data_IF_501595253862
#
_entry.id   IF_501595253862
#
_cell.length_a   1.000
_cell.length_b   1.000
_cell.length_c   1.000
_cell.angle_alpha   90.00
_cell.angle_beta   90.00
_cell.angle_gamma   90.00
#
_symmetry.space_group_name_H-M   'P 1'
#
loop_
_entity.id
_entity.type
_entity.pdbx_description
1 polymer ?
#
# COMPACT_ATOMS: atom_id res chain seq x y z
N UNK A 1 16.23 8.65 -24.12
CA UNK A 1 16.11 8.77 -22.74
C UNK A 1 15.89 7.28 -21.76
N UNK A 2 15.16 6.16 -22.34
CA UNK A 2 14.82 4.81 -21.66
C UNK A 2 16.20 4.25 -21.73
N UNK A 3 17.13 4.21 -22.92
CA UNK A 3 18.04 2.96 -23.08
C UNK A 3 19.13 3.62 -21.88
N UNK A 4 19.36 5.21 -21.43
CA UNK A 4 20.15 5.57 -20.21
C UNK A 4 19.67 5.29 -19.01
N UNK A 5 17.98 5.31 -18.64
CA UNK A 5 17.81 4.58 -17.65
C UNK A 5 17.79 3.15 -17.21
N UNK A 6 17.74 2.44 -18.34
CA UNK A 6 17.98 0.99 -18.39
C UNK A 6 19.28 0.60 -18.59
N UNK A 7 20.65 1.89 -18.84
CA UNK A 7 21.99 1.49 -18.60
C UNK A 7 22.51 2.13 -17.15
N UNK A 8 21.41 2.86 -16.38
CA UNK A 8 22.17 3.90 -14.99
C UNK A 8 21.41 2.40 -14.02
N UNK A 9 20.22 1.68 -14.40
CA UNK A 9 18.90 1.37 -13.61
C UNK A 9 19.38 -0.45 -13.64
N UNK A 10 19.90 -1.18 -14.55
CA UNK A 10 20.08 -2.05 -14.95
C UNK A 10 18.87 -2.97 -15.22
N UNK A 11 17.55 -2.22 -15.19
CA UNK A 11 16.21 -2.56 -15.23
C UNK A 11 15.72 -3.11 -16.74
N UNK A 12 14.99 -3.94 -16.90
CA UNK A 12 14.50 -4.51 -18.50
C UNK A 12 13.63 -3.47 -18.70
N UNK A 13 13.63 -3.26 -20.16
CA UNK A 13 12.86 -2.34 -20.76
C UNK A 13 11.43 -2.60 -20.68
N UNK A 14 10.99 -3.71 -20.39
CA UNK A 14 9.48 -4.24 -19.63
C UNK A 14 9.16 -4.27 -19.13
N UNK A 15 9.80 -3.58 -18.06
CA UNK A 15 9.39 -2.81 -16.67
C UNK A 15 8.95 -1.20 -16.44
N UNK A 16 9.72 -0.84 -17.50
CA UNK A 16 9.12 0.78 -17.03
C UNK A 16 7.95 0.97 -18.09
N UNK A 17 6.90 1.80 -17.83
CA UNK A 17 5.97 2.43 -17.64
C UNK A 17 6.28 3.69 -18.13
N UNK A 18 5.87 3.97 -19.47
CA UNK A 18 6.11 5.64 -19.12
C UNK A 18 4.60 5.99 -18.85
N UNK A 19 4.94 7.81 -18.19
CA UNK A 19 3.70 8.25 -17.97
C UNK A 19 3.89 10.05 -18.44
N UNK A 20 2.69 10.53 -18.18
CA UNK A 20 2.64 11.70 -18.88
C UNK A 20 1.68 12.84 -18.12
N UNK A 21 1.81 13.60 -16.87
CA UNK A 21 1.10 13.75 -15.97
C UNK A 21 1.32 15.39 -15.93
N UNK A 22 0.00 15.88 -14.92
CA UNK A 22 0.32 16.87 -14.56
C UNK A 22 0.05 17.11 -12.88
N UNK A 23 1.03 17.65 -12.18
CA UNK A 23 0.88 17.83 -10.73
C UNK A 23 0.25 18.39 -10.29
N UNK A 24 -0.45 18.36 -9.05
CA UNK A 24 -1.67 18.84 -7.91
C UNK A 24 -1.21 20.18 -8.30
N UNK A 25 -0.18 20.90 -8.08
CA UNK A 25 -0.48 22.56 -8.27
C UNK A 25 -0.38 22.74 -9.80
N UNK A 26 -0.46 22.11 -10.67
CA UNK A 26 -0.55 22.73 -12.21
C UNK A 26 0.92 22.09 -13.01
N UNK A 27 2.60 21.24 -12.64
CA UNK A 27 3.30 21.29 -13.39
C UNK A 27 3.36 20.49 -14.11
N UNK A 28 3.13 20.21 -15.38
CA UNK A 28 3.42 19.04 -16.22
C UNK A 28 5.15 18.47 -16.17
N UNK A 29 4.80 17.30 -16.02
CA UNK A 29 5.90 16.44 -16.05
C UNK A 29 6.32 14.73 -16.82
N UNK A 30 6.78 14.49 -16.61
CA UNK A 30 7.30 12.75 -17.71
C UNK A 30 7.85 12.17 -17.52
N UNK A 31 8.12 10.29 -17.80
CA UNK A 31 9.19 10.01 -17.09
C UNK A 31 8.39 8.52 -17.55
N UNK A 32 9.45 7.73 -16.15
CA UNK A 32 9.06 6.12 -16.75
C UNK A 32 8.58 5.84 -15.00
N UNK A 33 7.56 5.06 -14.98
CA UNK A 33 8.01 4.71 -13.74
C UNK A 33 8.52 2.93 -13.41
N UNK A 34 8.67 2.19 -12.29
CA UNK A 34 9.42 1.44 -12.65
C UNK A 34 8.56 -0.07 -12.02
N UNK A 35 8.39 -0.74 -12.85
CA UNK A 35 7.45 -2.06 -11.97
C UNK A 35 8.12 -3.24 -11.92
N UNK A 36 9.51 -3.00 -12.03
CA UNK A 36 10.50 -4.20 -11.10
C UNK A 36 10.40 -4.64 -9.86
N UNK A 37 9.85 -5.74 -9.58
CA UNK A 37 9.90 -6.32 -8.23
C UNK A 37 11.08 -6.25 -7.16
N UNK A 38 12.13 -5.68 -7.25
CA UNK A 38 13.27 -5.48 -6.86
C UNK A 38 13.17 -4.34 -5.71
N UNK A 39 14.52 -4.17 -5.29
CA UNK A 39 14.15 -2.64 -4.46
C UNK A 39 14.09 -1.17 -5.33
N UNK A 40 13.77 -1.59 -6.54
CA UNK A 40 13.58 -0.23 -7.76
C UNK A 40 11.85 -0.13 -7.95
N UNK A 41 10.78 -1.14 -7.07
CA UNK A 41 9.35 -1.15 -7.37
C UNK A 41 8.86 0.17 -6.97
N UNK A 42 8.09 0.74 -8.14
CA UNK A 42 7.74 2.18 -7.97
C UNK A 42 8.44 3.53 -8.33
N UNK A 43 9.96 3.05 -8.41
CA UNK A 43 11.11 4.28 -8.58
C UNK A 43 10.57 4.88 -9.84
N UNK A 44 10.36 6.14 -9.67
CA UNK A 44 10.40 7.14 -10.75
C UNK A 44 11.58 7.51 -11.66
N UNK A 45 11.73 8.12 -12.60
CA UNK A 45 12.60 8.21 -13.94
C UNK A 45 12.47 9.33 -14.52
N UNK A 46 11.79 10.79 -13.61
CA UNK A 46 11.77 11.91 -14.08
C UNK A 46 12.44 12.31 -15.44
N UNK A 47 11.86 12.35 -17.15
CA UNK A 47 12.85 12.74 -18.00
C UNK A 47 12.52 14.05 -18.81
N UNK A 48 11.42 14.67 -17.93
CA UNK A 48 11.03 16.41 -18.72
C UNK A 48 9.98 17.17 -17.34
N UNK A 49 9.96 18.38 -16.73
CA UNK A 49 9.60 19.14 -15.54
C UNK A 49 9.34 20.31 -16.55
N UNK A 50 7.96 20.40 -16.70
CA UNK A 50 7.80 22.16 -17.32
C UNK A 50 7.99 21.89 -18.29
N UNK A 51 8.65 21.07 -19.78
CA UNK A 51 8.51 20.94 -21.24
C UNK A 51 10.33 20.82 -21.01
N UNK A 52 11.04 20.94 -19.87
CA UNK A 52 12.23 21.28 -19.78
C UNK A 52 12.79 19.57 -19.91
N UNK A 53 13.74 19.01 -20.38
CA UNK A 53 14.26 17.73 -20.30
C UNK A 53 15.25 17.61 -19.67
N UNK A 54 15.53 16.76 -18.63
CA UNK A 54 16.33 16.04 -17.62
C UNK A 54 16.33 14.74 -17.15
N UNK A 55 17.31 14.50 -16.36
CA UNK A 55 17.12 12.92 -15.87
C UNK A 55 17.16 13.38 -14.25
N UNK A 56 15.95 11.95 -13.47
CA UNK A 56 16.44 12.94 -11.85
C UNK A 56 15.17 11.21 -11.95
N UNK A 57 16.09 10.61 -10.91
CA UNK A 57 15.32 8.91 -10.04
C UNK A 57 14.87 10.13 -8.36
N UNK A 58 13.37 9.16 -9.07
CA UNK A 58 12.46 9.52 -7.14
C UNK A 58 12.68 7.79 -6.90
N UNK A 59 13.34 7.52 -5.76
CA UNK A 59 13.32 6.47 -5.38
C UNK A 59 11.97 6.42 -4.20
N UNK A 60 11.02 5.19 -4.38
CA UNK A 60 10.04 4.66 -3.59
C UNK A 60 10.66 3.60 -2.21
N UNK A 61 9.71 3.37 -1.60
CA UNK A 61 9.86 2.14 -0.61
C UNK A 61 10.43 1.32 -1.83
N UNK A 62 11.10 0.17 -0.96
CA UNK A 62 11.79 -0.96 -1.52
C UNK A 62 10.78 -2.43 -1.51
N UNK A 63 10.80 -3.16 -2.30
CA UNK A 63 9.73 -4.60 -2.15
C UNK A 63 10.45 -5.05 -0.65
N UNK A 64 10.08 -5.39 -0.03
CA UNK A 64 10.33 -5.56 1.40
C UNK A 64 10.03 -7.32 1.09
N UNK A 65 11.45 -8.19 1.82
CA UNK A 65 10.80 -9.49 1.39
C UNK A 65 11.00 -10.12 2.66
N UNK A 66 11.05 -11.50 2.83
CA UNK A 66 10.63 -12.30 3.61
C UNK A 66 11.95 -12.86 4.28
N UNK A 67 12.73 -13.23 5.57
CA UNK A 67 14.09 -13.90 5.85
C UNK A 67 13.66 -15.10 5.81
N UNK A 68 13.46 -15.64 4.93
CA UNK A 68 13.35 -17.48 4.29
C UNK A 68 14.69 -17.46 3.57
N UNK A 69 15.53 -18.74 3.77
CA UNK A 69 15.83 -19.15 3.25
C UNK A 69 15.34 -20.91 2.69
N UNK A 70 15.75 -20.98 1.65
CA UNK A 70 15.36 -22.91 1.27
C UNK A 70 16.60 -23.92 2.18
N UNK A 71 16.36 -24.53 2.30
CA UNK A 71 17.02 -25.58 3.52
C UNK A 71 17.00 -26.86 2.20
N UNK A 72 18.69 -27.35 2.20
CA UNK A 72 18.71 -28.61 1.46
C UNK A 72 17.59 -29.13 1.41
N UNK A 73 16.83 -29.36 2.35
CA UNK A 73 15.33 -30.63 2.38
C UNK A 73 14.17 -30.08 1.86
N UNK A 74 14.48 -28.57 1.10
CA UNK A 74 12.98 -28.40 0.35
C UNK A 74 12.77 -27.27 1.79
N UNK A 75 12.76 -27.54 3.05
CA UNK A 75 12.54 -26.39 3.93
C UNK A 75 12.68 -24.85 4.60
N UNK A 76 11.95 -23.84 5.06
CA UNK A 76 12.25 -22.89 4.89
C UNK A 76 12.45 -22.43 6.41
N UNK A 77 14.04 -22.33 6.27
CA UNK A 77 14.51 -21.17 7.78
C UNK A 77 14.53 -19.64 7.61
N UNK A 78 14.25 -19.42 8.83
CA UNK A 78 14.62 -17.87 9.29
C UNK A 78 15.88 -17.63 9.28
N UNK A 79 16.51 -16.61 7.88
CA UNK A 79 17.59 -16.18 8.45
C UNK A 79 18.19 -14.42 8.26
N UNK A 80 17.90 -13.88 9.04
CA UNK A 80 18.22 -12.67 9.29
C UNK A 80 19.49 -12.62 9.35
N UNK A 81 20.15 -11.22 8.15
CA UNK A 81 21.44 -11.28 7.89
C UNK A 81 21.36 -10.11 9.12
N UNK A 82 22.56 -9.90 9.87
CA UNK A 82 22.50 -8.36 11.07
C UNK A 82 23.49 -7.67 10.45
N UNK A 83 23.83 -6.77 9.88
CA UNK A 83 24.67 -6.27 9.47
C UNK A 83 25.50 -5.73 10.72
N UNK A 84 27.35 -6.31 10.55
CA UNK A 84 28.05 -5.33 11.60
C UNK A 84 28.14 -4.11 12.13
N UNK A 85 27.62 -3.36 11.49
CA UNK A 85 27.08 -1.93 12.25
C UNK A 85 25.76 -1.61 12.65
N UNK A 86 24.99 -2.62 13.08
CA UNK A 86 23.43 -2.28 13.64
C UNK A 86 23.98 -2.09 14.66
N UNK A 87 23.39 -1.30 14.84
CA UNK A 87 22.67 -0.43 16.21
C UNK A 87 21.26 -0.15 16.53
N UNK A 88 20.47 -0.71 16.53
CA UNK A 88 19.16 -0.53 16.77
C UNK A 88 18.23 -1.97 15.87
N UNK A 89 17.43 -3.11 16.21
CA UNK A 89 16.60 -3.71 16.13
C UNK A 89 15.01 -3.49 16.53
N UNK A 90 13.89 -3.28 15.72
CA UNK A 90 12.73 -3.47 16.24
C UNK A 90 11.92 -4.23 15.43
N UNK A 91 10.86 -4.86 15.75
CA UNK A 91 9.53 -5.02 15.31
C UNK A 91 8.42 -3.94 15.26
N UNK A 92 8.06 -3.30 14.17
CA UNK A 92 7.11 -2.42 14.01
C UNK A 92 6.35 -2.64 13.48
N UNK A 93 4.77 -2.63 13.96
CA UNK A 93 3.48 -3.15 13.29
C UNK A 93 3.13 -3.01 11.66
N UNK A 94 2.70 -3.92 11.00
CA UNK A 94 2.74 -3.43 9.82
C UNK A 94 1.22 -3.86 9.76
N UNK A 95 0.89 -2.16 8.88
CA UNK A 95 -0.49 -2.02 9.10
C UNK A 95 -0.86 -2.63 7.56
N UNK A 96 -2.32 -3.04 7.35
CA UNK A 96 -2.48 -3.06 5.91
C UNK A 96 -3.53 -2.32 5.01
N UNK A 97 -2.69 -1.10 4.38
CA UNK A 97 -3.32 -0.24 3.80
C UNK A 97 -3.04 0.32 2.12
N UNK A 98 -2.49 1.26 1.88
CA UNK A 98 -2.16 1.89 0.34
C UNK A 98 -0.96 2.72 0.94
N UNK A 99 -0.17 2.38 0.18
CA UNK A 99 1.28 3.17 0.67
C UNK A 99 1.06 4.63 0.01
N UNK A 100 0.97 6.06 0.76
CA UNK A 100 0.78 6.77 0.44
C UNK A 100 2.64 7.84 0.31
N UNK A 101 2.93 8.13 -0.87
CA UNK A 101 4.31 8.04 -0.90
C UNK A 101 4.29 9.71 -1.13
N UNK A 102 5.16 10.60 -0.24
CA UNK A 102 5.02 11.84 -1.03
C UNK A 102 6.61 12.50 -1.10
N UNK A 103 7.11 12.42 -2.18
CA UNK A 103 8.38 13.13 -2.66
C UNK A 103 8.25 14.46 -3.01
N UNK A 104 9.33 15.15 -3.60
CA UNK A 104 9.72 16.04 -3.75
C UNK A 104 9.88 16.36 -5.33
N UNK A 105 9.25 17.15 -6.48
CA UNK A 105 9.39 17.24 -7.88
C UNK A 105 10.25 18.45 -7.93
N UNK A 106 11.56 18.70 -8.30
CA UNK A 106 12.85 19.50 -8.33
C UNK A 106 12.50 20.29 -9.49
N UNK A 107 13.20 21.58 -9.46
CA UNK A 107 13.63 21.92 -10.81
C UNK A 107 14.98 22.54 -10.96
N UNK A 108 15.27 22.54 -12.48
CA UNK A 108 16.60 22.52 -12.48
C UNK A 108 17.66 22.80 -12.07
N UNK A 109 17.55 23.64 -10.78
CA UNK A 109 18.49 24.23 -9.59
C UNK A 109 18.68 23.36 -8.54
N UNK A 110 17.35 22.03 -8.51
CA UNK A 110 17.47 21.24 -7.41
C UNK A 110 16.46 22.17 -6.11
N UNK A 111 15.74 23.28 -6.58
CA UNK A 111 14.65 23.66 -5.59
C UNK A 111 13.82 22.95 -5.77
N UNK A 112 13.09 22.38 -4.84
CA UNK A 112 11.94 21.75 -4.44
C UNK A 112 10.99 22.93 -5.01
N UNK A 113 10.05 22.31 -6.46
CA UNK A 113 8.74 23.19 -6.78
C UNK A 113 7.65 22.92 -6.05
N UNK A 114 7.22 21.16 -6.01
CA UNK A 114 6.35 20.56 -5.39
C UNK A 114 6.30 19.52 -4.64
N UNK A 115 6.00 19.21 -3.81
CA UNK A 115 5.68 17.69 -2.73
C UNK A 115 4.57 16.99 -3.36
N UNK A 116 4.82 15.90 -4.00
CA UNK A 116 3.56 15.23 -4.72
C UNK A 116 3.15 13.81 -4.03
N UNK A 117 1.87 13.67 -3.99
CA UNK A 117 1.72 12.39 -3.03
C UNK A 117 0.66 11.41 -4.34
N UNK A 118 1.39 10.21 -4.28
CA UNK A 118 0.85 9.53 -5.01
C UNK A 118 0.83 8.16 -4.26
N UNK A 119 0.19 6.86 -5.12
CA UNK A 119 0.23 5.44 -4.79
C UNK A 119 1.61 4.86 -5.02
N UNK A 120 2.19 3.63 -5.04
CA UNK A 120 3.49 3.41 -5.33
C UNK A 120 3.25 2.96 -6.60
N UNK A 121 2.27 2.53 -7.53
CA UNK A 121 2.63 2.55 -9.17
C UNK A 121 1.62 3.60 -9.87
N UNK A 122 1.30 4.98 -8.69
CA UNK A 122 1.13 5.75 -9.61
C UNK A 122 2.29 7.02 -9.54
N UNK A 123 2.12 7.82 -10.55
CA UNK A 123 2.99 9.32 -10.85
C UNK A 123 2.67 10.38 -10.06
N UNK A 124 1.27 10.58 -9.82
CA UNK A 124 0.45 11.39 -9.14
C UNK A 124 -1.11 10.51 -8.44
N UNK A 125 -1.47 10.70 -7.47
CA UNK A 125 -2.63 10.49 -6.86
C UNK A 125 -4.13 11.03 -7.93
N UNK A 126 -4.40 9.82 -8.68
CA UNK A 126 -5.97 9.71 -9.76
C UNK A 126 -6.87 9.83 -8.74
N UNK A 127 -7.99 10.37 -9.12
CA UNK A 127 -9.23 10.41 -8.94
C UNK A 127 -9.71 9.09 -9.72
N UNK A 128 -10.45 8.10 -9.01
CA UNK A 128 -10.85 7.22 -9.77
C UNK A 128 -12.37 6.71 -9.38
N UNK A 129 -13.44 6.79 -10.37
CA UNK A 129 -14.19 5.74 -10.22
C UNK A 129 -14.64 5.29 -8.67
N UNK A 130 -13.54 4.19 -8.22
CA UNK A 130 -13.90 3.23 -7.15
C UNK A 130 -12.97 3.61 -6.30
N UNK A 131 -12.59 4.79 -5.76
CA UNK A 131 -11.78 5.22 -4.17
C UNK A 131 -11.55 6.77 -5.00
N UNK A 132 -11.54 7.79 -4.34
CA UNK A 132 -10.71 9.03 -4.75
C UNK A 132 -9.74 9.12 -3.74
N UNK A 133 -8.61 8.75 -3.96
CA UNK A 133 -7.46 8.75 -3.10
C UNK A 133 -6.86 10.34 -2.51
N UNK A 134 -6.95 11.32 -3.08
CA UNK A 134 -7.62 12.35 -2.84
C UNK A 134 -8.35 12.94 -1.76
N UNK A 135 -9.37 12.41 -2.20
CA UNK A 135 -10.41 12.44 -0.73
C UNK A 135 -10.54 12.01 0.37
N UNK A 136 -9.87 10.66 -0.13
CA UNK A 136 -9.51 10.11 2.17
C UNK A 136 -8.07 10.41 1.73
N UNK A 137 -7.22 11.09 1.37
CA UNK A 137 -6.19 11.67 2.08
C UNK A 137 -6.13 12.84 2.25
N UNK A 138 -7.04 13.63 1.90
CA UNK A 138 -7.76 15.12 2.46
C UNK A 138 -8.14 14.94 3.94
N UNK A 139 -9.11 13.74 3.87
CA UNK A 139 -10.08 13.83 5.05
C UNK A 139 -8.96 13.22 5.85
N UNK A 140 -7.56 12.45 6.01
CA UNK A 140 -6.70 12.31 7.01
C UNK A 140 -5.69 13.86 7.28
N UNK A 141 -4.91 14.39 6.27
CA UNK A 141 -4.30 15.41 5.93
C UNK A 141 -4.67 16.46 5.39
N UNK A 142 -5.57 17.08 6.38
CA UNK A 142 -6.11 18.33 5.56
C UNK A 142 -5.56 19.27 5.47
N UNK A 143 -4.44 19.72 6.15
CA UNK A 143 -2.75 20.26 5.92
C UNK A 143 -2.41 19.66 6.12
N UNK A 144 -1.25 19.66 4.92
CA UNK A 144 -0.05 18.92 4.24
C UNK A 144 1.12 19.84 4.63
N UNK A 145 1.39 20.51 5.02
CA UNK A 145 2.20 21.99 5.73
C UNK A 145 3.32 20.89 6.36
N UNK A 146 3.21 20.26 7.33
CA UNK A 146 3.99 19.48 8.18
C UNK A 146 4.78 18.17 7.39
N UNK A 147 4.26 17.55 6.59
CA UNK A 147 5.13 16.86 5.70
C UNK A 147 5.45 17.56 4.63
N UNK A 148 5.64 18.51 3.81
CA UNK A 148 6.26 19.30 2.95
C UNK A 148 7.46 20.09 3.64
N UNK A 149 6.76 20.28 4.57
CA UNK A 149 8.01 20.71 5.29
C UNK A 149 9.29 19.69 5.85
N UNK A 150 8.98 18.61 6.08
CA UNK A 150 9.50 17.56 6.56
C UNK A 150 10.62 17.47 5.19
N UNK A 151 9.37 17.02 3.89
CA UNK A 151 10.90 16.57 2.73
C UNK A 151 11.07 17.67 2.44
N UNK A 152 10.79 18.94 2.37
CA UNK A 152 12.19 20.45 1.91
C UNK A 152 13.00 20.61 3.05
N UNK A 153 12.65 20.00 4.07
CA UNK A 153 14.51 20.25 5.16
C UNK A 153 15.11 19.16 5.10
N UNK A 154 14.57 18.17 5.64
CA UNK A 154 15.27 16.90 5.07
C UNK A 154 15.76 15.98 4.11
N UNK A 155 15.20 16.38 3.07
CA UNK A 155 15.20 16.02 1.34
C UNK A 155 15.54 14.70 1.53
N UNK A 156 13.71 14.16 2.32
CA UNK A 156 13.81 12.86 2.02
C UNK A 156 12.55 12.49 0.92
N UNK A 157 11.84 11.36 0.99
CA UNK A 157 10.79 11.06 0.29
C UNK A 157 10.13 10.30 1.67
N UNK A 158 8.73 10.52 2.06
CA UNK A 158 8.15 9.95 2.68
C UNK A 158 7.09 8.86 2.54
N UNK A 159 6.99 8.14 3.14
CA UNK A 159 5.82 6.86 3.04
C UNK A 159 4.71 6.64 3.75
N UNK A 160 3.90 6.99 3.85
CA UNK A 160 2.66 6.54 4.77
C UNK A 160 1.97 5.34 4.60
N UNK A 161 1.62 4.57 5.39
CA UNK A 161 0.55 3.55 5.20
C UNK A 161 -0.99 4.35 4.96
N UNK A 162 -2.31 4.63 4.63
CA UNK A 162 -3.15 4.51 4.54
C UNK A 162 -4.12 3.94 5.09
N UNK A 163 -4.82 3.46 6.21
CA UNK A 163 -5.43 2.36 6.58
C UNK A 163 -6.49 2.70 7.26
N UNK A 164 -7.12 1.72 7.47
CA UNK A 164 -8.69 2.23 7.94
C UNK A 164 -9.74 1.18 7.53
N UNK A 165 -10.84 0.87 8.00
CA UNK A 165 -12.30 0.09 7.08
C UNK A 165 -12.67 0.92 5.74
N UNK A 166 -12.25 2.70 5.67
CA UNK A 166 -12.54 3.21 4.79
C UNK A 166 -11.58 3.03 3.41
N UNK A 167 -10.61 2.63 3.97
CA UNK A 167 -9.95 1.90 2.96
C UNK A 167 -9.68 0.19 2.85
N UNK A 168 -10.41 -0.25 2.67
CA UNK A 168 -10.35 -1.60 2.79
C UNK A 168 -9.08 -2.76 2.17
N UNK A 169 -8.33 -3.36 2.95
CA UNK A 169 -7.65 -4.29 2.36
C UNK A 169 -8.54 -5.52 3.01
N UNK A 170 -6.93 -6.66 3.49
CA UNK A 170 -7.34 -7.94 4.28
C UNK A 170 -7.53 -7.70 5.71
N UNK A 171 -6.94 -6.92 6.13
CA UNK A 171 -7.18 -6.63 7.37
C UNK A 171 -8.52 -5.74 7.83
N UNK A 172 -9.43 -5.99 8.50
CA UNK A 172 -10.53 -5.53 9.43
C UNK A 172 -9.98 -4.52 10.15
N UNK A 173 -10.46 -3.22 10.44
CA UNK A 173 -10.38 -1.97 10.73
C UNK A 173 -11.48 -1.41 11.73
N UNK A 174 -11.40 -1.25 13.15
CA UNK A 174 -12.32 -0.69 13.55
C UNK A 174 -12.18 0.82 13.31
N UNK A 175 -10.70 1.25 12.92
CA UNK A 175 -10.36 2.57 12.68
C UNK A 175 -11.23 3.24 11.37
N UNK A 176 -11.78 4.31 11.00
CA UNK A 176 -12.21 4.59 10.13
C UNK A 176 -11.35 4.88 8.97
N UNK A 177 -10.25 5.84 8.89
CA UNK A 177 -8.96 6.06 8.30
C UNK A 177 -8.38 7.01 8.72
N UNK A 178 -6.95 6.77 8.94
CA UNK A 178 -5.89 7.02 9.65
C UNK A 178 -4.91 6.70 8.29
N UNK A 179 -3.66 7.90 8.89
CA UNK A 179 -2.28 8.15 8.23
C UNK A 179 -1.21 7.33 9.03
N UNK A 180 -0.19 6.53 8.37
CA UNK A 180 0.55 6.41 9.77
C UNK A 180 2.04 6.49 8.96
N UNK A 181 3.16 7.77 9.21
CA UNK A 181 4.52 7.50 8.27
C UNK A 181 5.29 5.90 9.18
N UNK A 182 5.40 5.30 8.14
CA UNK A 182 6.52 3.51 8.54
C UNK A 182 7.62 3.70 7.87
N UNK A 183 7.78 4.93 6.97
CA UNK A 183 9.44 4.82 6.47
C UNK A 183 9.57 6.25 5.79
N UNK A 184 10.71 6.56 5.53
CA UNK A 184 11.37 7.42 4.91
C UNK A 184 12.45 6.74 4.22
N UNK A 185 12.60 7.41 2.61
CA UNK A 185 13.98 7.07 2.09
C UNK A 185 14.42 8.08 1.79
N UNK A 186 15.96 8.07 1.52
CA UNK A 186 16.99 9.24 1.31
C UNK A 186 18.38 8.39 0.66
N UNK A 187 18.61 8.72 -0.77
CA UNK A 187 20.13 8.00 -1.32
C UNK A 187 19.40 6.84 -1.79
N UNK A 188 18.22 6.53 -2.17
CA UNK A 188 18.02 4.48 -2.62
C UNK A 188 17.48 4.16 -1.35
N UNK A 189 18.16 4.12 -0.02
CA UNK A 189 17.71 3.50 1.21
C UNK A 189 16.69 3.90 2.01
N UNK A 190 16.00 3.17 2.88
CA UNK A 190 15.03 3.64 3.88
C UNK A 190 16.69 4.23 4.79
N UNK A 191 15.58 5.54 5.73
CA UNK A 191 16.64 6.01 6.79
C UNK A 191 16.50 4.83 8.17
N UNK A 192 17.10 4.96 8.64
CA UNK A 192 17.34 4.29 10.10
C UNK A 192 16.26 4.69 10.96
N UNK A 193 15.50 4.15 11.85
CA UNK A 193 14.47 4.38 12.73
C UNK A 193 14.58 5.45 13.85
N UNK A 194 15.81 5.83 14.07
CA UNK A 194 16.21 7.06 14.83
C UNK A 194 16.39 8.29 14.40
N UNK A 195 16.23 8.08 12.74
CA UNK A 195 16.03 9.58 11.94
C UNK A 195 14.64 9.72 11.86
N UNK A 196 13.78 8.59 11.25
CA UNK A 196 12.69 8.43 11.05
C UNK A 196 11.46 8.70 12.00
N UNK A 197 11.73 8.31 13.41
CA UNK A 197 11.58 9.24 14.97
C UNK A 197 11.61 10.46 15.29
N UNK A 198 12.58 10.96 14.88
CA UNK A 198 13.23 12.58 14.74
C UNK A 198 12.44 13.50 13.97
N UNK A 199 12.34 12.76 12.40
CA UNK A 199 11.32 13.40 11.36
C UNK A 199 10.09 13.65 12.35
N UNK A 200 9.02 12.48 12.53
CA UNK A 200 7.81 12.07 12.99
C UNK A 200 7.80 13.43 13.77
N UNK A 201 8.81 13.04 14.68
CA UNK A 201 8.52 14.37 16.29
C UNK A 201 8.69 15.78 15.78
N UNK A 202 9.75 15.72 15.27
CA UNK A 202 9.65 17.75 14.58
C UNK A 202 8.91 17.69 14.04
N UNK A 203 7.94 16.98 13.36
CA UNK A 203 6.90 17.66 12.32
C UNK A 203 5.63 16.76 12.58
N UNK A 204 5.38 16.40 13.83
CA UNK A 204 4.37 15.75 14.33
C UNK A 204 3.27 14.93 13.67
N UNK A 205 4.41 13.87 12.92
CA UNK A 205 3.62 12.85 12.28
C UNK A 205 3.38 11.34 13.15
N UNK A 206 1.91 11.01 12.51
CA UNK A 206 2.03 9.83 13.72
C UNK A 206 3.13 9.09 13.02
N UNK A 207 4.16 8.30 13.68
CA UNK A 207 4.61 7.49 13.56
C UNK A 207 4.27 5.93 13.59
N UNK A 208 4.52 4.94 13.02
CA UNK A 208 3.93 3.48 12.88
C UNK A 208 4.86 3.02 14.61
N UNK A 209 3.56 2.37 15.20
CA UNK A 209 3.73 1.95 16.51
C UNK A 209 4.89 0.53 16.37
N UNK A 210 5.91 0.76 17.43
CA UNK A 210 7.15 0.04 17.80
C UNK A 210 6.16 -1.19 18.63
N UNK A 211 6.14 -2.59 18.45
CA UNK A 211 5.95 -3.66 19.07
C UNK A 211 6.83 -3.90 19.85
N UNK A 212 8.17 -4.01 19.68
CA UNK A 212 9.15 -4.68 20.30
C UNK A 212 10.66 -4.40 19.80
N UNK A 213 11.62 -3.78 20.95
CA UNK A 213 12.59 -3.26 20.61
C UNK A 213 13.72 -4.72 20.81
N UNK A 214 14.16 -5.42 19.92
CA UNK A 214 14.85 -6.30 20.03
C UNK A 214 16.60 -6.28 20.02
N UNK A 215 17.14 -7.45 20.40
CA UNK A 215 18.40 -7.55 20.70
C UNK A 215 19.11 -7.89 19.37
N UNK A 216 19.90 -6.84 18.45
CA UNK A 216 20.60 -7.18 17.40
C UNK A 216 21.16 -8.50 17.20
N UNK A 217 20.97 -9.59 17.48
CA UNK A 217 22.14 -10.81 17.01
C UNK A 217 21.27 -12.03 16.21
N UNK A 218 21.30 -12.22 15.64
CA UNK A 218 20.57 -13.31 14.43
C UNK A 218 19.51 -14.03 15.60
N UNK A 219 20.67 -14.90 16.34
CA UNK A 219 19.60 -16.44 17.23
C UNK A 219 18.15 -15.28 17.54
N UNK A 220 17.95 -14.24 18.59
CA UNK A 220 17.34 -13.47 19.05
C UNK A 220 16.33 -13.14 18.46
N UNK A 221 16.80 -12.55 17.34
CA UNK A 221 16.14 -11.98 16.13
C UNK A 221 14.93 -12.92 15.55
N UNK A 222 15.54 -14.27 15.78
CA UNK A 222 14.76 -15.67 14.51
C UNK A 222 13.88 -15.80 15.91
N UNK A 223 14.23 -16.08 16.78
CA UNK A 223 13.27 -16.34 18.23
C UNK A 223 11.84 -14.92 18.13
N UNK A 224 12.38 -13.87 18.26
CA UNK A 224 11.40 -12.99 18.34
C UNK A 224 10.67 -13.03 16.87
N UNK A 225 11.09 -13.36 15.78
CA UNK A 225 10.30 -13.25 14.76
C UNK A 225 8.92 -14.02 14.30
N UNK A 226 9.98 -15.27 15.48
CA UNK A 226 8.86 -17.04 15.46
C UNK A 226 7.61 -16.58 16.84
N UNK A 227 8.12 -16.04 17.40
CA UNK A 227 7.53 -15.32 18.51
C UNK A 227 6.25 -14.22 18.25
N UNK A 228 6.68 -12.86 17.05
CA UNK A 228 5.30 -12.38 17.05
C UNK A 228 4.84 -13.40 15.83
N UNK A 229 5.39 -14.15 14.84
CA UNK A 229 4.26 -14.62 14.19
C UNK A 229 2.89 -15.85 14.86
N UNK A 230 3.43 -16.22 15.80
CA UNK A 230 2.45 -17.18 16.89
C UNK A 230 1.45 -15.79 17.26
N UNK A 231 2.22 -15.11 17.94
CA UNK A 231 1.12 -14.19 18.36
C UNK A 231 0.35 -13.54 18.02
N UNK A 232 0.58 -12.93 16.17
CA UNK A 232 -0.57 -12.17 15.06
C UNK A 232 -1.15 -13.58 15.23
N UNK A 233 -1.21 -14.73 14.62
CA UNK A 233 -1.64 -16.22 14.13
C UNK A 233 -2.71 -15.85 15.05
N UNK A 234 -2.73 -16.66 16.51
CA UNK A 234 -3.48 -16.32 17.78
C UNK A 234 -4.63 -15.77 18.57
N UNK A 235 -4.20 -14.03 17.51
CA UNK A 235 -4.64 -12.82 17.05
C UNK A 235 -6.26 -13.00 15.90
N UNK A 236 -5.68 -13.84 14.72
CA UNK A 236 -6.59 -13.78 13.70
C UNK A 236 -7.27 -14.99 14.04
N UNK A 237 -6.61 -15.95 14.34
CA UNK A 237 -7.65 -17.19 14.55
C UNK A 237 -8.87 -17.05 16.01
N UNK A 238 -8.47 -16.12 16.95
CA UNK A 238 -9.32 -15.69 17.80
C UNK A 238 -10.40 -14.65 17.24
N UNK A 239 -10.28 -14.01 16.36
CA UNK A 239 -11.26 -13.04 15.46
C UNK A 239 -12.36 -13.95 14.43
N UNK A 240 -11.60 -15.73 14.26
CA UNK A 240 -12.86 -15.94 13.53
C UNK A 240 -12.25 -16.69 12.19
N UNK A 241 -12.79 -17.71 11.70
CA UNK A 241 -12.13 -17.97 10.04
C UNK A 241 -12.78 -16.89 9.24
N UNK A 242 -11.48 -16.73 7.97
CA UNK A 242 -11.60 -15.90 7.38
C UNK A 242 -11.39 -14.19 7.80
N UNK A 243 -11.51 -13.90 8.70
CA UNK A 243 -11.23 -12.52 9.61
C UNK A 243 -9.91 -12.57 10.37
N UNK A 244 -9.71 -11.64 8.84
CA UNK A 244 -7.95 -10.76 9.69
C UNK A 244 -7.82 -9.65 10.72
N UNK A 245 -7.33 -9.58 11.77
CA UNK A 245 -7.27 -8.22 12.41
C UNK A 245 -5.56 -7.55 12.44
N UNK A 246 -4.26 -8.78 12.07
CA UNK A 246 -3.00 -8.31 12.19
C UNK A 246 -2.69 -9.26 10.84
N UNK A 247 -1.87 -8.20 9.91
CA UNK A 247 -1.31 -8.56 8.86
C UNK A 247 0.10 -9.24 8.76
N UNK A 248 0.60 -8.57 10.25
CA UNK A 248 2.03 -8.56 10.47
C UNK A 248 2.85 -7.76 11.32
N UNK A 249 4.17 -7.77 11.17
CA UNK A 249 5.38 -7.29 11.74
C UNK A 249 6.05 -6.53 10.77
N UNK A 250 7.20 -5.26 10.75
CA UNK A 250 8.20 -5.08 9.89
C UNK A 250 8.94 -5.57 10.78
N UNK A 251 9.88 -6.14 10.87
CA UNK A 251 11.48 -6.50 10.93
C UNK A 251 12.02 -5.32 10.46
N UNK A 252 12.66 -4.11 11.26
CA UNK A 252 13.91 -3.36 10.56
C UNK A 252 14.97 -3.49 11.43
N UNK A 253 16.09 -3.22 10.97
CA UNK A 253 17.53 -3.51 11.30
C UNK A 253 18.52 -1.99 10.82
N UNK A 254 18.07 -1.36 11.89
CA UNK A 254 19.02 -0.13 11.34
C UNK A 254 20.72 -0.19 12.08
N UNK A 255 21.24 0.86 10.89
CA UNK A 255 23.08 1.31 11.03
C UNK A 255 22.17 2.97 11.78
N UNK A 256 23.49 3.36 11.63
CA UNK A 256 23.19 4.66 12.19
C UNK A 256 22.16 6.04 11.41
N UNK A 257 22.14 5.48 10.51
CA UNK A 257 21.30 6.36 9.27
C UNK A 257 20.43 5.46 8.13
N UNK A 258 20.70 4.55 8.21
CA UNK A 258 19.86 3.59 7.16
C UNK A 258 19.51 2.24 7.67
N UNK A 259 18.40 1.85 7.34
CA UNK A 259 17.82 0.37 7.57
C UNK A 259 17.58 -0.43 6.64
N UNK A 260 17.53 -1.81 6.98
CA UNK A 260 16.74 -2.89 6.08
C UNK A 260 15.87 -3.49 6.51
N UNK A 261 14.70 -4.01 6.23
CA UNK A 261 13.35 -4.64 6.35
C UNK A 261 12.92 -5.72 6.16
N UNK A 262 12.23 -6.18 6.89
CA UNK A 262 11.90 -7.60 6.70
C UNK A 262 10.64 -7.85 6.90
N UNK A 263 9.50 -8.92 5.81
CA UNK A 263 8.63 -8.75 6.32
C UNK A 263 8.49 -9.60 7.47
N UNK A 264 7.43 -9.86 9.03
CA UNK A 264 7.43 -11.08 9.44
C UNK A 264 5.42 -10.97 9.66
N UNK A 265 5.02 -12.23 9.06
CA UNK A 265 3.67 -12.09 8.73
C UNK A 265 2.92 -13.81 9.62
N UNK A 266 1.90 -13.64 10.23
CA UNK A 266 1.49 -14.73 10.79
C UNK A 266 1.78 -16.03 9.76
N UNK A 267 1.01 -17.41 9.94
CA UNK A 267 1.63 -18.30 9.35
C UNK A 267 0.24 -18.35 7.83
N UNK A 268 -0.86 -17.84 8.34
CA UNK A 268 -2.14 -17.86 7.63
C UNK A 268 -2.33 -16.59 6.75
N UNK A 269 -1.71 -15.80 6.89
CA UNK A 269 -0.91 -14.29 5.87
C UNK A 269 -0.17 -14.69 5.19
N UNK A 270 1.23 -15.64 5.61
CA UNK A 270 2.18 -16.20 4.54
C UNK A 270 1.41 -16.64 3.73
N UNK A 271 0.74 -17.82 4.23
CA UNK A 271 -0.19 -18.84 2.96
C UNK A 271 -0.97 -18.39 2.01
N UNK A 272 -1.81 -17.27 2.35
CA UNK A 272 -2.29 -15.98 1.46
C UNK A 272 -0.85 -15.78 0.24
N UNK A 273 0.31 -15.51 0.70
CA UNK A 273 1.23 -15.44 0.47
C UNK A 273 2.21 -15.93 -1.13
N UNK A 274 1.74 -17.75 0.11
CA UNK A 274 3.12 -18.53 -0.56
C UNK A 274 2.31 -19.69 -1.37
N UNK A 275 1.03 -19.67 -1.01
CA UNK A 275 0.21 -20.81 -1.91
C UNK A 275 -0.37 -20.00 -3.60
N UNK A 276 0.09 -19.02 -4.02
CA UNK A 276 0.99 -19.15 -5.13
C UNK A 276 1.44 -20.51 -5.65
N UNK A 277 1.90 -21.44 -4.51
CA UNK A 277 2.63 -22.53 -4.96
C UNK A 277 0.53 -23.56 -4.68
N UNK A 278 -0.50 -23.66 -4.68
CA UNK A 278 -1.12 -24.20 -4.62
C UNK A 278 -2.53 -23.42 -5.85
N UNK A 279 -3.60 -23.98 -5.47
CA UNK A 279 -4.89 -23.88 -6.29
C UNK A 279 -4.94 -22.70 -6.43
N UNK A 280 -5.14 -21.50 -6.92
CA UNK A 280 -5.95 -19.80 -6.84
C UNK A 280 -7.21 -19.89 -6.00
N UNK A 281 -7.39 -19.68 -4.67
CA UNK A 281 -8.15 -19.06 -3.61
C UNK A 281 -8.77 -18.24 -3.85
N UNK A 282 -10.24 -18.32 -3.27
CA UNK A 282 -10.83 -16.72 -3.66
C UNK A 282 -10.25 -15.42 -2.96
N UNK A 283 -9.56 -15.66 -1.65
CA UNK A 283 -8.58 -14.57 -1.21
C UNK A 283 -7.91 -14.08 -1.72
N UNK A 284 -7.09 -14.89 -2.41
CA UNK A 284 -5.77 -14.27 -3.85
C UNK A 284 -6.48 -13.75 -4.68
N UNK A 285 -7.47 -13.71 -5.13
CA UNK A 285 -8.38 -13.14 -6.22
C UNK A 285 -9.21 -11.77 -5.98
N UNK A 286 -9.68 -11.84 -4.84
CA UNK A 286 -9.87 -10.60 -3.87
C UNK A 286 -8.59 -9.52 -3.40
N UNK A 287 -7.81 -9.66 -3.04
CA UNK A 287 -6.60 -9.31 -3.20
C UNK A 287 -5.76 -8.72 -4.29
N UNK A 288 -5.87 -9.48 -5.46
CA UNK A 288 -5.55 -9.11 -6.90
C UNK A 288 -6.65 -7.65 -7.29
N UNK A 289 -7.90 -8.20 -7.26
CA UNK A 289 -8.82 -7.07 -7.13
C UNK A 289 -8.43 -5.63 -6.80
N UNK A 290 -8.22 -5.79 -4.83
CA UNK A 290 -7.98 -4.55 -4.46
C UNK A 290 -6.50 -3.83 -4.86
N UNK A 291 -5.89 -4.64 -5.38
CA UNK A 291 -4.22 -4.42 -5.42
C UNK A 291 -4.69 -3.39 -7.48
N UNK A 292 -5.60 -3.98 -8.06
CA UNK A 292 -5.82 -3.20 -9.15
C UNK A 292 -6.86 -2.14 -9.04
N UNK A 293 -7.54 -2.45 -8.17
CA UNK A 293 -8.23 -0.67 -7.55
C UNK A 293 -7.34 0.23 -7.06
N UNK A 294 -6.13 -0.11 -6.02
CA UNK A 294 -4.88 0.50 -5.62
C UNK A 294 -4.18 1.31 -6.78
N UNK A 295 -3.90 0.12 -7.70
CA UNK A 295 -3.60 1.32 -8.98
C UNK A 295 -4.20 2.00 -9.92
N UNK A 296 -5.25 2.04 -9.74
CA UNK A 296 -6.48 2.81 -10.50
C UNK A 296 -6.62 2.31 -11.55
N UNK A 297 -7.33 1.09 -11.92
CA UNK A 297 -8.02 -0.24 -12.48
C UNK A 297 -8.87 0.88 -13.47
N UNK A 298 -9.51 0.96 -14.25
CA UNK A 298 -10.79 0.76 -14.65
C UNK A 298 -11.74 0.24 -15.10
N UNK A 299 -12.53 -0.42 -14.21
CA UNK A 299 -13.22 -1.92 -14.12
C UNK A 299 -14.28 -1.69 -14.62
N UNK A 300 -14.94 -0.64 -15.08
CA UNK A 300 -15.73 -1.07 -16.35
C UNK A 300 -15.72 -1.41 -17.47
N UNK A 301 -14.64 -0.49 -18.41
CA UNK A 301 -14.13 -0.84 -19.21
C UNK A 301 -13.17 -2.15 -19.18
N UNK A 302 -12.98 -2.92 -17.78
CA UNK A 302 -11.92 -4.10 -17.71
C UNK A 302 -12.40 -4.74 -18.08
N UNK A 303 -11.96 -6.22 -18.27
CA UNK A 303 -11.95 -7.33 -18.14
C UNK A 303 -11.41 -8.20 -17.24
N UNK A 304 -12.64 -9.25 -17.05
CA UNK A 304 -11.64 -10.74 -16.43
C UNK A 304 -10.13 -11.54 -16.50
N UNK A 305 -9.96 -10.88 -17.51
CA UNK A 305 -8.52 -11.12 -18.36
C UNK A 305 -7.41 -10.25 -17.77
N UNK A 306 -7.60 -9.16 -17.32
CA UNK A 306 -7.02 -8.23 -16.55
C UNK A 306 -6.38 -8.90 -15.22
N UNK A 307 -7.53 -9.34 -14.68
CA UNK A 307 -7.11 -10.22 -13.20
C UNK A 307 -6.50 -11.06 -13.55
N UNK A 308 -6.28 -12.28 -14.46
CA UNK A 308 -5.73 -12.96 -15.08
C UNK A 308 -4.21 -12.57 -15.34
N UNK A 309 -3.94 -11.29 -15.74
CA UNK A 309 -3.22 -10.85 -16.24
C UNK A 309 -2.11 -10.26 -14.50
N UNK A 310 -2.79 -10.07 -13.76
CA UNK A 310 -2.31 -9.47 -12.74
C UNK A 310 -2.01 -10.67 -11.55
N UNK A 311 -2.57 -12.03 -11.58
CA UNK A 311 -2.57 -13.06 -11.06
C UNK A 311 -1.16 -14.03 -11.93
N UNK A 312 -0.64 -13.68 -12.57
CA UNK A 312 0.03 -14.04 -13.54
C UNK A 312 1.63 -14.04 -12.78
N UNK A 313 1.93 -12.84 -12.29
CA UNK A 313 3.07 -12.22 -11.24
C UNK A 313 3.39 -13.02 -10.25
N UNK A 314 1.79 -14.48 -9.70
CA UNK A 314 2.46 -15.16 -8.40
C UNK A 314 2.17 -16.35 -8.98
N UNK A 315 0.84 -16.67 -10.09
CA UNK A 315 0.52 -17.97 -10.26
C UNK A 315 1.18 -18.53 -11.50
N UNK A 316 1.53 -19.92 -12.25
CA UNK A 316 1.48 -20.05 -13.09
C UNK A 316 -0.01 -20.15 -13.93
N UNK A 317 0.24 -19.74 -15.56
CA UNK A 317 -0.88 -19.69 -16.76
C UNK A 317 -1.87 -21.10 -16.14
N UNK A 318 -1.39 -22.06 -16.30
CA UNK A 318 -2.02 -23.28 -16.01
C UNK A 318 -3.26 -23.58 -14.80
N UNK A 319 -2.65 -22.59 -13.70
CA UNK A 319 -3.59 -22.72 -12.43
C UNK A 319 -4.17 -21.50 -12.64
N UNK A 320 -4.21 -20.40 -13.28
CA UNK A 320 -5.20 -19.67 -13.60
C UNK A 320 -6.25 -19.84 -14.57
N UNK A 321 -5.75 -21.18 -15.31
CA UNK A 321 -6.80 -21.49 -16.37
C UNK A 321 -7.72 -22.29 -15.83
N UNK A 322 -7.10 -23.42 -14.85
CA UNK A 322 -7.91 -23.89 -13.88
C UNK A 322 -9.31 -23.66 -12.98
N UNK A 323 -8.62 -22.26 -12.47
CA UNK A 323 -9.05 -21.09 -11.65
C UNK A 323 -10.30 -20.32 -11.77
N UNK A 324 -10.19 -20.45 -14.06
CA UNK A 324 -10.71 -19.91 -14.79
C UNK A 324 -12.36 -19.55 -14.14
N UNK A 325 -12.92 -20.40 -13.94
CA UNK A 325 -14.38 -20.15 -12.96
C UNK A 325 -14.72 -19.34 -11.66
N UNK A 326 -13.81 -19.91 -10.86
CA UNK A 326 -13.80 -18.76 -9.37
C UNK A 326 -12.92 -17.66 -9.80
N UNK A 327 -12.17 -17.31 -10.45
CA UNK A 327 -11.80 -15.91 -10.77
C UNK A 327 -12.66 -15.57 -11.63
N UNK A 328 -14.11 -15.92 -12.73
CA UNK A 328 -14.85 -14.80 -13.48
C UNK A 328 -16.10 -15.07 -11.81
N UNK A 329 -16.01 -15.94 -11.61
CA UNK A 329 -17.68 -15.34 -10.34
C UNK A 329 -17.04 -14.61 -9.05
N UNK A 330 -15.72 -14.74 -8.77
CA UNK A 330 -15.58 -13.45 -7.59
C UNK A 330 -15.22 -11.77 -8.32
N UNK A 331 -14.83 -12.07 -9.48
CA UNK A 331 -14.97 -10.89 -10.43
C UNK A 331 -16.49 -10.06 -10.57
N UNK A 332 -17.16 -11.11 -11.27
CA UNK A 332 -18.44 -10.32 -11.00
C UNK A 332 -18.98 -9.54 -9.83
N UNK A 333 -18.90 -10.46 -8.54
CA UNK A 333 -19.32 -10.18 -7.14
C UNK A 333 -18.27 -8.92 -6.40
N UNK A 334 -17.17 -8.59 -6.81
CA UNK A 334 -16.26 -8.02 -6.77
C UNK A 334 -17.23 -6.41 -7.40
N UNK A 335 -17.39 -6.83 -8.68
CA UNK A 335 -18.05 -5.74 -9.87
C UNK A 335 -19.22 -5.04 -9.33
N UNK A 336 -20.20 -5.83 -8.88
CA UNK A 336 -21.29 -5.71 -8.61
C UNK A 336 -21.13 -4.81 -7.12
N UNK A 337 -20.51 -5.41 -6.35
CA UNK A 337 -20.07 -4.65 -5.02
C UNK A 337 -19.97 -3.55 -5.02
N UNK A 338 -18.72 -2.78 -6.03
CA UNK A 338 -18.17 -1.64 -6.98
C UNK A 338 -19.62 -0.95 -7.08
N UNK A 339 -20.58 -1.48 -7.98
CA UNK A 339 -21.51 -0.92 -8.10
C UNK A 339 -22.77 -0.44 -7.63
N UNK A 340 -22.54 -1.27 -6.57
CA UNK A 340 -24.13 -1.02 -5.46
C UNK A 340 -23.23 0.23 -4.29
N UNK A 341 -22.11 0.51 -4.37
CA UNK A 341 -21.06 0.92 -3.42
C UNK A 341 -21.20 2.70 -4.03
N UNK A 342 -20.97 2.54 -5.50
CA UNK A 342 -21.25 3.67 -6.27
C UNK A 342 -22.52 4.30 -6.02
N UNK A 343 -23.34 3.27 -6.54
CA UNK A 343 -25.10 3.70 -6.39
C UNK A 343 -25.61 4.10 -4.98
N UNK A 344 -25.41 4.02 -4.10
CA UNK A 344 -25.02 4.22 -2.73
C UNK A 344 -24.94 5.66 -2.22
N UNK A 345 -23.36 5.76 -2.74
CA UNK A 345 -22.64 7.25 -3.41
C UNK A 345 -23.79 8.13 -3.58
N UNK A 346 -24.36 8.05 -4.84
CA UNK A 346 -24.89 9.07 -5.45
C UNK A 346 -26.24 9.07 -4.71
N UNK A 347 -26.90 8.52 -4.53
CA UNK A 347 -28.23 8.44 -3.10
C UNK A 347 -27.97 9.21 -2.09
N UNK A 348 -26.87 8.94 -1.15
CA UNK A 348 -26.40 9.81 -0.34
C UNK A 348 -25.90 11.32 -0.87
N UNK A 349 -24.98 11.71 -1.53
CA UNK A 349 -24.94 12.66 -2.19
C UNK A 349 -26.35 13.77 -3.03
N UNK A 350 -27.23 12.80 -3.82
CA UNK A 350 -28.03 13.26 -4.21
C UNK A 350 -29.59 14.65 -3.20
N UNK A 351 -29.40 13.42 -1.77
CA UNK A 351 -30.46 13.35 -1.09
C UNK A 351 -30.09 14.83 -0.19
N UNK A 352 -28.82 15.42 -0.30
CA UNK A 352 -28.42 16.40 0.57
C UNK A 352 -28.49 16.03 1.72
N UNK A 353 -28.75 15.22 2.43
CA UNK A 353 -28.55 14.39 4.08
C UNK A 353 -27.27 14.50 4.55
N UNK A 354 -27.29 15.25 5.85
CA UNK A 354 -25.86 14.72 6.09
C UNK A 354 -25.53 13.26 6.24
N UNK A 355 -24.48 12.58 5.73
CA UNK A 355 -24.26 11.29 6.06
C UNK A 355 -24.09 10.75 7.63
N UNK A 356 -23.94 11.78 8.60
CA UNK A 356 -23.65 11.67 9.33
C UNK A 356 -25.18 11.51 10.35
N UNK A 357 -26.10 12.41 9.78
CA UNK A 357 -27.44 11.85 10.81
C UNK A 357 -28.23 10.77 10.17
N UNK A 358 -27.54 9.67 10.71
CA UNK A 358 -27.43 8.61 10.14
C UNK A 358 -29.63 7.99 10.17
N UNK A 359 -29.95 8.17 11.75
CA UNK A 359 -31.34 7.80 11.66
C UNK A 359 -32.08 8.61 10.40
N UNK A 360 -32.01 10.03 9.96
CA UNK A 360 -32.68 10.63 8.76
C UNK A 360 -32.25 10.35 7.57
N UNK A 361 -30.94 9.53 7.24
CA UNK A 361 -30.16 9.15 5.95
C UNK A 361 -31.14 7.74 6.01
N UNK A 362 -31.09 6.90 6.99
CA UNK A 362 -31.28 5.37 6.68
C UNK A 362 -33.06 5.06 6.39
N UNK A 363 -33.76 6.31 6.90
CA UNK A 363 -35.05 6.40 6.46
C UNK A 363 -35.18 6.88 4.80
N UNK A 364 -34.61 7.87 4.27
CA UNK A 364 -34.55 8.01 3.20
C UNK A 364 -34.09 6.73 2.22
N UNK A 365 -32.84 6.09 2.74
CA UNK A 365 -32.24 4.68 1.91
C UNK A 365 -33.42 3.88 1.38
N UNK A 366 -33.84 3.95 3.13
CA UNK A 366 -35.09 2.64 2.87
C UNK A 366 -36.57 2.60 1.42
N UNK A 367 -36.28 3.85 1.02
CA UNK A 367 -37.25 3.60 -0.18
C UNK A 367 -36.44 3.39 -1.41
N UNK A 368 -35.13 3.30 -1.26
CA UNK A 368 -34.48 2.56 -2.52
C UNK A 368 -33.81 1.36 -2.17
N UNK A 369 -34.23 1.28 -1.27
CA UNK A 369 -33.41 -0.21 -0.76
C UNK A 369 -34.66 -1.48 0.22
N UNK A 370 -34.71 -2.88 0.04
CA UNK A 370 -35.38 -3.32 0.60
C UNK A 370 -35.03 -3.67 1.91
N UNK A 371 -35.65 -4.02 2.47
CA UNK A 371 -35.86 -4.05 4.57
C UNK A 371 -34.79 -5.14 4.45
N UNK A 372 -34.36 -5.86 3.79
CA UNK A 372 -33.02 -7.51 3.65
C UNK A 372 -32.07 -6.46 3.42
N UNK A 373 -31.77 -5.53 2.87
CA UNK A 373 -30.51 -5.04 2.24
C UNK A 373 -30.08 -3.98 3.38
N UNK A 374 -30.96 -3.50 3.95
CA UNK A 374 -30.66 -2.35 4.77
C UNK A 374 -29.56 -2.70 5.62
N UNK A 375 -29.12 -3.50 6.57
CA UNK A 375 -28.07 -3.95 6.52
C UNK A 375 -26.70 -3.55 6.29
N UNK A 376 -26.24 -3.74 5.28
CA UNK A 376 -25.49 -3.63 3.83
C UNK A 376 -25.33 -2.02 3.77
N UNK A 377 -26.57 -1.66 3.58
CA UNK A 377 -26.75 -0.28 3.07
C UNK A 377 -25.92 0.79 4.80
N UNK A 378 -26.62 0.44 5.64
CA UNK A 378 -26.07 0.82 7.07
C UNK A 378 -24.56 0.66 7.16
N UNK A 379 -24.14 -0.41 7.22
CA UNK A 379 -22.41 -0.64 7.13
C UNK A 379 -22.14 -0.01 5.94
N UNK A 380 -22.62 -0.23 4.89
CA UNK A 380 -21.57 0.48 3.34
C UNK A 380 -21.97 1.66 3.69
N UNK A 381 -23.16 2.79 4.17
CA UNK A 381 -22.78 4.27 4.49
C UNK A 381 -21.65 4.70 5.65
N UNK A 382 -21.78 4.00 6.95
CA UNK A 382 -20.45 4.01 7.36
C UNK A 382 -19.43 3.88 7.15
N UNK A 383 -18.79 2.89 6.10
CA UNK A 383 -17.61 2.43 5.48
C UNK A 383 -17.65 3.65 4.38
N UNK A 384 -18.26 4.06 3.83
CA UNK A 384 -18.04 5.42 2.69
C UNK A 384 -18.10 6.64 3.70
N UNK A 385 -18.28 7.10 4.44
CA UNK A 385 -18.70 8.15 5.36
C UNK A 385 -17.71 8.31 6.69
N UNK A 386 -17.52 7.09 7.56
CA UNK A 386 -17.10 7.37 9.09
C UNK A 386 -18.51 7.35 9.86
N UNK A 387 -17.63 6.56 11.00
CA UNK A 387 -18.45 7.15 11.92
C UNK A 387 -17.88 8.46 13.13
N UNK A 388 -18.38 9.00 13.33
CA UNK A 388 -17.70 10.31 14.61
C UNK A 388 -17.35 9.40 16.14
#
# INVERSE_FOLDING_TARGET
MLEQIISITGVSRRRWQPFDVVSPGGIPFSGYLCRDESEKLGMLAVTAVANQERLEFIYAMPKIHYPYVKEQDGSARVSIPVPQNIVDARFNLKLDGTAIIFYPLTGKDGSILEVIPRTRLQPVLTPSRWGDWNALLQDVLPDRTPVEEAIRTQKVTLVFELWGYRNPHLVQYDTPLALTLHTAVRHKKPVSYRLLADIAHRYQLDLIPTLEVARPDAAGLAEAYRRWQAQMEAKNQAAGEDVFVEEGAILMLSTRDTADYWKCKPPSIEEIHWTADANVGKTDIEHALFKMLENGYDFDNGRVQDVYKELESDFDPERIEIAADLINRIYQEFLLELQKRAWLRHLVDESGLNPHDTPTLMRYLSQHYPRKEMSWVYNAVKTIYGER
#
